data_IF_876197042743
#
_entry.id   IF_876197042743
#
_cell.length_a   1.000
_cell.length_b   1.000
_cell.length_c   1.000
_cell.angle_alpha   90.00
_cell.angle_beta   90.00
_cell.angle_gamma   90.00
#
_symmetry.space_group_name_H-M   'P 1'
#
loop_
_entity.id
_entity.type
_entity.pdbx_description
1 polymer ?
#
# COMPACT_ATOMS: atom_id res chain seq x y z
N UNK A 1 -69.84 2.59 -42.56
CA UNK A 1 -69.85 2.05 -41.36
C UNK A 1 -68.77 2.38 -40.48
N UNK A 2 -68.89 3.67 -39.62
CA UNK A 2 -67.68 3.86 -38.73
C UNK A 2 -67.46 3.17 -37.68
N UNK A 3 -66.48 3.03 -37.35
CA UNK A 3 -66.03 2.02 -35.83
C UNK A 3 -64.68 2.62 -35.64
N UNK A 4 -64.62 4.19 -34.64
CA UNK A 4 -64.01 4.94 -34.15
C UNK A 4 -63.37 4.05 -32.78
N UNK A 5 -62.10 3.43 -32.68
CA UNK A 5 -61.56 3.06 -31.83
C UNK A 5 -61.01 4.05 -31.08
N UNK A 6 -61.44 4.62 -29.59
CA UNK A 6 -60.37 5.49 -28.67
C UNK A 6 -59.46 5.01 -27.94
N UNK A 7 -58.16 5.40 -28.51
CA UNK A 7 -57.24 5.04 -27.77
C UNK A 7 -56.76 5.93 -26.67
N UNK A 8 -57.02 5.38 -25.09
CA UNK A 8 -56.43 6.17 -24.13
C UNK A 8 -55.33 5.23 -23.55
N UNK A 9 -54.21 6.14 -23.55
CA UNK A 9 -53.04 5.70 -22.84
C UNK A 9 -52.65 6.47 -22.02
N UNK A 10 -52.48 5.92 -21.04
CA UNK A 10 -52.20 6.84 -19.55
C UNK A 10 -50.62 6.93 -19.40
N UNK A 11 -50.31 8.38 -19.09
CA UNK A 11 -48.95 9.19 -18.87
C UNK A 11 -48.38 8.48 -17.10
N UNK A 12 -47.86 7.45 -17.16
CA UNK A 12 -46.93 6.56 -16.05
C UNK A 12 -46.09 7.54 -15.71
N UNK A 13 -46.55 8.49 -14.68
CA UNK A 13 -45.54 9.25 -13.59
C UNK A 13 -44.52 8.91 -13.60
N UNK A 14 -43.26 8.81 -13.70
CA UNK A 14 -41.68 7.87 -13.31
C UNK A 14 -41.55 8.63 -12.15
N UNK A 15 -41.22 8.50 -10.57
CA UNK A 15 -41.16 9.27 -9.66
C UNK A 15 -39.46 9.30 -9.26
N UNK A 16 -39.15 10.07 -9.68
CA UNK A 16 -37.32 10.59 -9.96
C UNK A 16 -37.25 9.80 -8.65
N UNK A 17 -36.62 9.00 -7.84
CA UNK A 17 -35.87 7.85 -6.99
C UNK A 17 -34.63 9.19 -6.70
N UNK A 18 -34.52 9.95 -6.20
CA UNK A 18 -33.84 10.85 -5.50
C UNK A 18 -32.50 9.90 -4.63
N UNK A 19 -31.23 9.14 -5.59
CA UNK A 19 -30.57 8.13 -4.60
C UNK A 19 -29.82 9.06 -3.87
N UNK A 20 -29.81 8.37 -2.32
CA UNK A 20 -29.16 8.95 -1.39
C UNK A 20 -27.71 8.72 -1.77
N UNK A 21 -26.99 9.61 -1.93
CA UNK A 21 -25.55 9.61 -1.65
C UNK A 21 -25.31 9.18 -0.91
N UNK A 22 -24.82 7.82 -1.37
CA UNK A 22 -24.52 6.26 -0.51
C UNK A 22 -22.61 6.86 -0.13
N UNK A 23 -22.60 7.75 1.17
CA UNK A 23 -21.56 8.04 1.84
C UNK A 23 -21.17 6.28 2.80
N UNK A 24 -20.69 5.72 1.41
CA UNK A 24 -19.49 4.40 2.31
C UNK A 24 -18.65 5.28 2.55
N UNK A 25 -18.53 5.47 3.68
CA UNK A 25 -17.37 5.14 4.72
C UNK A 25 -17.11 3.65 4.48
N UNK A 26 -16.79 3.78 3.20
CA UNK A 26 -16.16 1.64 3.39
C UNK A 26 -14.45 2.07 3.89
N UNK A 27 -14.68 1.66 5.38
CA UNK A 27 -13.61 0.89 5.48
C UNK A 27 -13.93 -1.10 5.19
N UNK A 28 -13.64 -0.92 3.86
CA UNK A 28 -13.27 -2.05 3.66
C UNK A 28 -12.10 -2.25 4.09
N UNK A 29 -12.01 -2.90 5.34
CA UNK A 29 -10.84 -3.49 5.48
C UNK A 29 -10.48 -4.95 4.67
N UNK A 30 -9.45 -4.72 3.35
CA UNK A 30 -8.85 -5.38 3.22
C UNK A 30 -7.37 -5.85 3.72
N UNK A 31 -7.84 -6.77 3.96
CA UNK A 31 -6.25 -7.76 5.05
C UNK A 31 -4.76 -7.29 4.83
N UNK A 32 -4.94 -6.64 3.16
CA UNK A 32 -3.71 -5.87 3.01
C UNK A 32 -3.91 -4.83 3.39
N UNK A 33 -3.60 -4.57 4.43
CA UNK A 33 -3.42 -2.93 4.59
C UNK A 33 -1.98 -2.25 4.39
N UNK A 34 -2.77 -1.19 3.21
CA UNK A 34 -1.42 -0.01 2.81
C UNK A 34 -1.88 1.11 3.83
N UNK A 35 -0.84 1.35 4.13
CA UNK A 35 -0.51 2.59 5.06
C UNK A 35 -0.06 3.67 4.72
N UNK A 36 -0.42 5.04 4.24
CA UNK A 36 0.61 6.03 3.65
C UNK A 36 0.79 6.89 4.63
N UNK A 37 2.06 7.67 4.95
CA UNK A 37 2.12 8.31 5.48
C UNK A 37 2.96 8.05 6.90
N UNK A 38 3.22 7.02 7.13
CA UNK A 38 3.83 6.34 8.37
C UNK A 38 5.22 6.48 8.68
N UNK A 39 6.40 7.26 7.79
CA UNK A 39 7.79 7.07 7.93
C UNK A 39 7.83 8.55 7.09
N UNK A 40 9.40 8.60 7.11
CA UNK A 40 10.62 9.29 6.28
C UNK A 40 9.81 9.74 4.59
N UNK A 41 9.84 10.52 3.98
CA UNK A 41 9.52 10.79 2.96
C UNK A 41 10.81 10.43 1.92
N UNK A 42 10.66 9.55 1.05
CA UNK A 42 11.40 9.23 0.02
C UNK A 42 11.32 10.52 -0.98
N UNK A 43 12.02 10.32 -2.22
CA UNK A 43 11.65 10.90 -3.65
C UNK A 43 10.79 10.28 -4.02
N UNK A 44 9.82 10.60 -4.76
CA UNK A 44 8.86 9.88 -5.77
C UNK A 44 9.45 9.40 -7.03
N UNK A 45 10.00 10.56 -7.32
CA UNK A 45 10.58 9.55 -8.88
C UNK A 45 11.60 8.54 -8.53
N UNK A 46 12.65 8.72 -7.63
CA UNK A 46 13.35 7.60 -7.19
C UNK A 46 13.10 6.65 -7.05
N UNK A 47 11.95 6.40 -6.22
CA UNK A 47 11.14 4.81 -6.15
C UNK A 47 10.28 4.61 -7.13
N UNK A 48 9.76 5.29 -8.35
CA UNK A 48 9.28 5.08 -9.72
C UNK A 48 10.30 4.16 -10.58
N UNK A 49 11.59 5.02 -10.06
CA UNK A 49 13.07 4.32 -11.13
C UNK A 49 12.72 2.66 -9.91
N UNK A 50 13.24 2.89 -8.61
CA UNK A 50 13.67 1.92 -8.11
C UNK A 50 12.77 0.48 -8.34
N UNK A 51 11.11 0.63 -8.50
CA UNK A 51 10.38 -0.71 -8.87
C UNK A 51 10.54 -1.03 -10.16
N UNK A 52 11.18 -0.43 -10.45
CA UNK A 52 11.37 -0.68 -12.51
C UNK A 52 12.33 -2.13 -12.53
N UNK A 53 11.23 -3.06 -13.03
CA UNK A 53 12.55 -4.72 -12.73
C UNK A 53 13.86 -4.28 -13.25
N UNK A 54 14.60 -3.49 -14.13
CA UNK A 54 16.24 -3.72 -14.33
C UNK A 54 16.68 -3.08 -13.17
N UNK A 55 15.92 -1.58 -12.74
CA UNK A 55 16.84 -1.20 -11.60
C UNK A 55 16.59 -2.25 -10.33
N UNK A 56 15.48 -2.23 -10.06
CA UNK A 56 15.07 -3.57 -8.84
C UNK A 56 16.19 -4.85 -9.01
N UNK A 57 16.12 -5.02 -9.45
CA UNK A 57 17.43 -6.58 -10.14
C UNK A 57 18.60 -6.27 -9.82
N UNK A 58 19.13 -5.25 -10.38
CA UNK A 58 20.51 -4.49 -9.90
C UNK A 58 21.06 -3.90 -8.46
N UNK A 59 19.56 -3.25 -7.91
CA UNK A 59 19.75 -3.11 -6.08
C UNK A 59 19.31 -3.83 -5.35
N UNK A 60 19.02 -5.23 -5.66
CA UNK A 60 18.62 -6.37 -5.00
C UNK A 60 19.76 -6.97 -4.18
N UNK A 61 19.47 -6.09 -2.75
CA UNK A 61 20.45 -7.13 -1.58
C UNK A 61 20.08 -8.06 -0.88
N UNK A 62 18.78 -8.43 -0.70
CA UNK A 62 17.57 -9.31 -0.33
C UNK A 62 18.08 -9.46 1.25
N UNK A 63 18.47 -10.80 1.97
CA UNK A 63 18.79 -9.98 3.62
C UNK A 63 20.10 -9.41 3.67
N UNK A 64 20.63 -9.28 2.90
CA UNK A 64 22.21 -8.71 3.27
C UNK A 64 22.47 -7.43 4.01
N UNK A 65 21.35 -6.70 3.82
CA UNK A 65 21.45 -5.21 4.87
C UNK A 65 20.67 -5.34 5.80
N UNK A 66 20.95 -6.11 6.87
CA UNK A 66 20.05 -6.07 8.07
C UNK A 66 19.90 -4.55 9.13
N UNK A 67 18.77 -4.54 9.44
CA UNK A 67 19.05 -3.39 10.38
C UNK A 67 17.70 -3.69 11.35
N UNK A 68 16.97 -3.47 12.12
CA UNK A 68 16.42 -3.36 13.51
C UNK A 68 15.32 -2.04 13.52
N UNK A 69 14.02 -2.60 13.77
CA UNK A 69 13.28 -1.74 14.22
C UNK A 69 12.48 -2.05 15.62
N UNK A 70 12.08 -1.15 16.58
CA UNK A 70 11.99 -0.74 18.09
C UNK A 70 10.11 -0.30 17.89
N UNK A 71 9.62 -1.22 18.63
CA UNK A 71 7.83 -0.66 18.97
C UNK A 71 7.95 -0.04 20.65
N UNK A 72 6.98 0.93 20.93
CA UNK A 72 6.78 1.24 21.99
C UNK A 72 6.83 0.52 23.11
N UNK A 73 6.93 -0.79 22.74
CA UNK A 73 6.79 -1.96 23.63
C UNK A 73 8.32 -2.67 23.78
N UNK A 74 9.13 -2.01 23.58
CA UNK A 74 10.75 -2.70 23.51
C UNK A 74 10.96 -4.17 22.26
N UNK A 75 10.14 -4.18 21.71
CA UNK A 75 10.22 -5.13 20.43
C UNK A 75 11.20 -4.87 19.89
N UNK A 76 12.72 -5.86 19.39
CA UNK A 76 13.43 -5.53 18.74
C UNK A 76 13.50 -6.22 17.93
N UNK A 77 13.21 -6.62 16.58
CA UNK A 77 12.88 -7.61 15.77
C UNK A 77 14.14 -6.76 14.35
N UNK A 78 14.38 -8.39 13.69
CA UNK A 78 15.22 -7.55 12.49
C UNK A 78 14.07 -7.10 11.32
N UNK A 79 14.67 -6.02 10.41
CA UNK A 79 14.17 -5.66 9.27
C UNK A 79 15.17 -5.70 8.55
N UNK A 80 14.61 -5.39 7.05
CA UNK A 80 15.97 -5.57 6.09
C UNK A 80 15.93 -4.55 4.79
N UNK A 81 16.91 -3.55 4.75
CA UNK A 81 17.14 -3.10 3.46
C UNK A 81 17.06 -3.60 2.18
N UNK A 82 16.03 -3.99 1.37
CA UNK A 82 16.16 -4.88 0.39
C UNK A 82 16.40 -4.62 -1.26
N UNK A 83 16.56 -3.01 -1.40
CA UNK A 83 16.80 -2.28 -2.39
C UNK A 83 16.40 -0.96 -2.37
N UNK A 84 17.45 0.06 -3.04
CA UNK A 84 17.87 1.35 -2.75
C UNK A 84 18.30 2.00 -4.39
N UNK A 85 17.65 3.02 -3.79
CA UNK A 85 17.69 3.92 -5.76
C UNK A 85 17.79 5.52 -5.64
N UNK A 86 18.83 6.63 -5.29
CA UNK A 86 18.97 7.75 -5.02
C UNK A 86 18.10 7.48 -3.79
N UNK A 87 17.39 8.40 -3.24
CA UNK A 87 16.59 8.46 -2.05
C UNK A 87 15.34 7.75 -1.74
N UNK A 88 15.24 6.61 -2.55
CA UNK A 88 14.87 5.31 -2.07
C UNK A 88 14.73 4.40 -1.70
N UNK A 89 14.30 3.86 -0.68
CA UNK A 89 14.86 2.32 -0.57
C UNK A 89 13.83 1.70 0.04
N UNK A 90 13.52 0.07 0.00
CA UNK A 90 12.78 -0.71 0.03
C UNK A 90 12.89 -1.43 1.40
N UNK A 91 12.10 -1.40 2.32
CA UNK A 91 12.40 -2.42 3.49
C UNK A 91 11.53 -3.70 3.40
N UNK A 92 11.90 -4.45 4.55
CA UNK A 92 11.15 -5.61 4.89
C UNK A 92 11.30 -6.24 6.13
N UNK A 93 10.69 -6.17 6.89
CA UNK A 93 10.54 -7.39 7.70
C UNK A 93 9.30 -8.09 7.65
N UNK A 94 9.73 -9.55 8.31
CA UNK A 94 9.04 -10.81 8.09
C UNK A 94 8.09 -10.73 9.65
N UNK A 95 6.95 -11.19 9.41
CA UNK A 95 5.91 -11.19 10.66
C UNK A 95 6.57 -11.72 12.05
N UNK A 96 5.61 -11.71 12.37
CA UNK A 96 6.52 -12.01 13.90
C UNK A 96 6.63 -13.84 13.98
N UNK A 97 5.97 -14.44 13.40
CA UNK A 97 5.68 -16.21 13.73
C UNK A 97 6.14 -16.36 12.40
N UNK A 98 6.75 -15.89 11.30
CA UNK A 98 7.39 -16.00 9.99
C UNK A 98 8.87 -16.16 9.56
N UNK A 99 9.46 -16.76 9.41
CA UNK A 99 11.19 -16.68 8.69
C UNK A 99 11.40 -15.93 7.48
N UNK A 100 12.10 -14.87 7.51
CA UNK A 100 12.17 -13.97 6.34
C UNK A 100 12.58 -14.67 4.85
N UNK A 101 11.37 -14.45 4.04
CA UNK A 101 11.54 -15.18 2.59
C UNK A 101 11.81 -13.44 2.01
N UNK A 102 12.93 -13.72 1.04
CA UNK A 102 13.31 -12.54 0.15
C UNK A 102 13.27 -13.11 -1.48
N UNK A 103 12.10 -13.16 -1.58
CA UNK A 103 11.50 -13.44 -3.21
C UNK A 103 11.24 -12.05 -3.57
N UNK A 104 12.30 -12.02 -4.45
CA UNK A 104 12.97 -10.60 -5.31
C UNK A 104 11.31 -9.83 -6.45
N UNK A 105 11.18 -11.15 -6.50
CA UNK A 105 9.68 -10.18 -7.06
C UNK A 105 8.25 -9.98 -6.56
N UNK A 106 7.95 -11.00 -5.43
CA UNK A 106 7.05 -10.78 -4.59
C UNK A 106 7.39 -8.77 -3.83
N UNK A 107 8.48 -9.07 -2.99
CA UNK A 107 9.25 -7.64 -2.28
C UNK A 107 8.85 -6.63 -3.45
N UNK A 108 9.58 -7.06 -5.10
CA UNK A 108 9.45 -5.72 -5.62
C UNK A 108 7.53 -5.02 -6.09
N UNK A 109 6.96 -5.92 -6.34
CA UNK A 109 5.65 -5.93 -6.29
C UNK A 109 4.89 -5.17 -5.87
N UNK A 110 5.08 -5.78 -4.11
CA UNK A 110 4.35 -5.56 -2.78
C UNK A 110 5.41 -3.93 -2.63
N UNK A 111 6.37 -3.11 -3.27
CA UNK A 111 7.26 -2.31 -2.97
C UNK A 111 6.39 -0.75 -4.02
N UNK A 112 6.10 -2.27 -5.31
CA UNK A 112 5.11 -0.74 -6.66
C UNK A 112 4.04 -0.94 -6.14
N UNK A 113 2.90 -1.51 -5.12
CA UNK A 113 1.70 -1.26 -5.18
C UNK A 113 1.65 0.04 -4.02
N UNK A 114 3.11 0.09 -3.47
CA UNK A 114 2.71 1.24 -2.66
C UNK A 114 3.12 2.83 -3.19
N UNK A 115 3.64 2.95 -4.54
CA UNK A 115 3.28 4.31 -5.46
C UNK A 115 2.06 4.55 -5.81
N UNK A 116 1.04 4.26 -5.12
CA UNK A 116 -0.27 4.66 -5.04
C UNK A 116 -0.42 5.67 -3.60
N UNK A 117 0.99 5.52 -2.40
CA UNK A 117 0.66 6.64 -1.44
C UNK A 117 1.83 7.80 -1.84
N UNK A 118 1.70 7.93 -3.29
CA UNK A 118 3.39 9.12 -3.72
C UNK A 118 2.13 10.46 -3.59
N UNK A 119 2.56 11.19 -3.11
CA UNK A 119 2.13 12.91 -4.00
C UNK A 119 3.07 13.86 -4.31
N UNK A 120 2.49 13.73 -5.74
CA UNK A 120 3.25 14.60 -7.16
C UNK A 120 3.26 15.56 -6.77
N UNK A 121 2.39 16.47 -5.97
CA UNK A 121 2.53 17.90 -5.61
C UNK A 121 3.89 18.33 -5.19
N UNK A 122 4.43 17.35 -4.35
CA UNK A 122 5.80 17.10 -3.42
C UNK A 122 6.63 16.42 -3.80
N UNK A 123 6.84 15.70 -4.76
CA UNK A 123 7.23 14.71 -5.22
C UNK A 123 7.94 13.58 -4.14
N UNK A 124 6.91 13.46 -3.14
CA UNK A 124 7.14 12.51 -1.87
C UNK A 124 6.36 11.30 -1.69
N UNK A 125 7.37 10.22 -1.34
CA UNK A 125 6.51 9.02 -1.15
C UNK A 125 6.60 8.19 0.04
N UNK A 126 6.06 7.84 1.04
CA UNK A 126 6.28 6.73 2.11
C UNK A 126 4.99 5.63 2.02
N UNK A 127 4.81 4.31 2.61
CA UNK A 127 4.28 3.62 2.60
C UNK A 127 4.48 2.42 3.05
N UNK A 128 3.78 2.00 4.17
CA UNK A 128 3.76 0.22 4.21
C UNK A 128 2.75 -0.54 3.85
N UNK A 129 3.32 -1.53 3.19
CA UNK A 129 2.07 -2.47 3.15
C UNK A 129 2.19 -4.19 3.77
N UNK A 130 1.22 -4.25 5.08
CA UNK A 130 1.62 -5.65 5.49
C UNK A 130 0.57 -6.46 5.19
N UNK A 131 1.18 -8.10 4.54
CA UNK A 131 0.63 -9.11 3.79
C UNK A 131 -0.41 -10.16 4.59
N UNK A 132 -1.07 -10.45 4.82
CA UNK A 132 -2.40 -10.84 5.32
C UNK A 132 -1.88 -12.58 6.01
N UNK A 133 -1.09 -12.97 5.25
CA UNK A 133 -1.11 -14.41 5.46
C UNK A 133 0.57 -14.70 6.56
N UNK A 134 1.55 -13.78 5.82
CA UNK A 134 2.63 -13.52 6.98
C UNK A 134 2.86 -13.18 7.96
N UNK A 135 1.72 -11.73 8.01
CA UNK A 135 2.33 -10.61 8.48
C UNK A 135 3.67 -9.78 7.91
N UNK A 136 4.53 -10.18 7.33
CA UNK A 136 5.48 -9.81 6.91
C UNK A 136 4.72 -8.10 6.21
N UNK A 137 5.82 -7.36 6.56
CA UNK A 137 5.88 -5.73 5.78
C UNK A 137 6.62 -5.29 4.84
N UNK A 138 6.25 -4.70 3.97
CA UNK A 138 6.99 -3.81 2.65
C UNK A 138 6.83 -2.49 3.07
N UNK A 139 8.14 -1.46 2.67
CA UNK A 139 7.97 -0.73 2.85
C UNK A 139 8.02 0.52 1.79
N UNK A 140 8.25 1.24 1.90
CA UNK A 140 9.15 2.46 1.17
C UNK A 140 9.37 3.76 1.87
N UNK A 141 10.54 4.25 2.03
CA UNK A 141 10.87 5.15 2.32
C UNK A 141 12.23 5.68 1.63
N UNK A 142 12.49 7.23 2.53
CA UNK A 142 14.12 7.90 2.34
C UNK A 142 14.99 6.37 3.44
N UNK A 143 16.53 7.02 2.56
CA UNK A 143 17.66 6.07 3.29
C UNK A 143 17.54 5.20 4.86
N UNK A 144 16.64 6.61 5.78
CA UNK A 144 16.97 6.40 7.20
C UNK A 144 15.52 5.75 7.84
N UNK A 145 14.75 4.97 6.65
CA UNK A 145 13.27 4.54 7.42
C UNK A 145 13.46 2.83 7.54
N UNK A 146 14.47 2.47 8.31
CA UNK A 146 14.55 0.91 8.75
C UNK A 146 13.61 1.08 9.90
N UNK A 147 13.96 1.71 10.85
CA UNK A 147 13.20 1.68 11.95
C UNK A 147 11.63 1.79 12.00
N UNK A 148 11.41 3.25 11.53
CA UNK A 148 10.25 4.29 11.41
C UNK A 148 9.35 3.17 10.53
N UNK A 149 9.84 2.31 9.66
CA UNK A 149 8.64 1.89 8.80
C UNK A 149 7.98 0.82 9.24
N UNK A 150 8.58 0.25 10.90
CA UNK A 150 7.70 -0.90 11.45
C UNK A 150 7.59 -0.35 12.85
N UNK A 151 7.76 0.28 12.88
CA UNK A 151 8.02 0.86 14.83
C UNK A 151 6.19 1.22 14.94
N UNK A 152 5.43 1.63 14.25
CA UNK A 152 3.72 2.23 14.68
C UNK A 152 2.93 1.15 14.05
N UNK A 153 1.86 1.52 15.09
CA UNK A 153 0.70 0.21 14.98
C UNK A 153 0.40 0.26 13.85
N UNK A 154 0.38 0.65 12.20
CA UNK A 154 -0.10 0.45 11.41
C UNK A 154 0.87 -1.33 10.65
N UNK A 155 2.19 -1.66 11.78
CA UNK A 155 2.56 -2.80 11.42
C UNK A 155 2.25 -4.16 12.36
N UNK A 156 1.51 -3.54 13.25
CA UNK A 156 1.04 -4.62 14.23
C UNK A 156 -0.51 -4.50 14.78
N UNK A 157 -1.26 -3.39 14.28
CA UNK A 157 -2.50 -2.95 14.09
C UNK A 157 -3.36 -3.57 12.89
N UNK A 158 -3.04 -4.04 12.31
CA UNK A 158 -3.60 -5.15 10.89
C UNK A 158 -4.02 -6.51 10.87
N UNK A 159 -5.10 -6.43 11.63
CA UNK A 159 -6.30 -7.89 11.49
C UNK A 159 -5.41 -9.37 11.91
#
# INVERSE_FOLDING_TARGET
MFFSTLIISAVLAVPAIASPAFKLSEKRQACSAVSCGTTSDATLSDCQALVDPATWSAAFAGGSNVCHFTNGLNFNAPAYNVACHGNCCAYYAPGFRTTANFDENSLRDRAASLLGCGDTDKNSINGLTVATIDGSGVCLSNGDGCGDCFDDSDFFGTC
#
